data_IF_530517992296
#
_entry.id   IF_530517992296
#
_cell.length_a   1.000
_cell.length_b   1.000
_cell.length_c   1.000
_cell.angle_alpha   90.00
_cell.angle_beta   90.00
_cell.angle_gamma   90.00
#
_symmetry.space_group_name_H-M   'P 1'
#
loop_
_entity.id
_entity.type
_entity.pdbx_description
1 polymer ?
#
# COMPACT_ATOMS: atom_id res chain seq x y z
N UNK A 1 41.92 3.30 49.92
CA UNK A 1 41.90 4.08 48.73
C UNK A 1 42.11 3.25 47.38
N UNK A 2 42.78 2.40 47.46
CA UNK A 2 42.91 2.00 45.81
C UNK A 2 41.50 1.06 45.14
N UNK A 3 40.26 0.99 46.06
CA UNK A 3 39.35 0.51 45.49
C UNK A 3 38.50 1.67 44.86
N UNK A 4 38.69 2.66 45.44
CA UNK A 4 37.41 3.66 44.85
C UNK A 4 38.41 4.09 43.14
N UNK A 5 39.73 4.36 43.25
CA UNK A 5 40.20 4.35 42.21
C UNK A 5 40.03 3.22 40.68
N UNK A 6 39.62 1.94 41.23
CA UNK A 6 39.06 0.88 39.85
C UNK A 6 38.01 1.33 39.44
N UNK A 7 37.18 1.41 40.53
CA UNK A 7 35.55 1.95 40.28
C UNK A 7 35.25 2.78 39.11
N UNK A 8 36.24 4.20 39.42
CA UNK A 8 36.16 5.25 38.77
C UNK A 8 36.54 5.05 37.32
N UNK A 9 37.59 3.71 37.03
CA UNK A 9 38.10 4.06 35.83
C UNK A 9 37.31 2.96 34.85
N UNK A 10 36.26 2.27 35.31
CA UNK A 10 35.09 1.15 35.57
C UNK A 10 33.98 2.06 34.67
N UNK A 11 33.81 3.24 35.63
CA UNK A 11 32.89 4.12 35.14
C UNK A 11 33.35 4.94 33.95
N UNK A 12 34.56 5.38 33.85
CA UNK A 12 34.89 6.55 33.25
C UNK A 12 35.37 5.56 31.02
N UNK A 13 35.15 4.19 31.50
CA UNK A 13 35.37 3.54 30.26
C UNK A 13 33.52 3.51 29.77
N UNK A 14 33.27 4.39 29.55
CA UNK A 14 31.90 5.01 28.41
C UNK A 14 32.35 4.67 27.53
N UNK A 15 31.35 3.15 26.70
CA UNK A 15 31.68 3.17 25.00
C UNK A 15 32.29 3.79 23.99
N UNK A 16 33.46 3.14 24.18
CA UNK A 16 34.53 2.92 23.02
C UNK A 16 34.90 2.51 22.59
N UNK A 17 34.02 1.57 21.60
CA UNK A 17 34.40 0.41 20.54
C UNK A 17 33.76 -0.83 20.64
N UNK A 18 32.54 -0.41 19.96
CA UNK A 18 31.33 -0.95 18.55
C UNK A 18 31.28 -0.47 17.63
N UNK A 19 32.65 -0.16 17.01
CA UNK A 19 32.98 -0.12 15.42
C UNK A 19 32.71 -1.36 14.78
N UNK A 20 31.86 -1.72 14.85
CA UNK A 20 31.57 -2.78 13.85
C UNK A 20 30.06 -3.01 13.19
N UNK A 21 29.54 -1.48 12.46
CA UNK A 21 28.75 -1.63 11.78
C UNK A 21 29.29 -1.27 10.10
N UNK A 22 29.69 -2.57 9.85
CA UNK A 22 30.49 -2.87 8.29
C UNK A 22 28.91 -2.71 8.19
N UNK A 23 28.67 -1.96 7.48
CA UNK A 23 27.51 -1.15 6.34
C UNK A 23 27.23 -2.48 5.39
N UNK A 24 26.55 -3.14 5.27
CA UNK A 24 26.42 -4.42 4.25
C UNK A 24 25.94 -3.51 3.20
N UNK A 25 26.21 -3.27 1.90
CA UNK A 25 25.81 -2.64 1.13
C UNK A 25 24.53 -3.16 0.27
N UNK A 26 23.43 -2.65 1.50
CA UNK A 26 22.29 -3.35 1.36
C UNK A 26 21.98 -2.09 0.65
N UNK A 27 21.09 -2.41 -0.41
CA UNK A 27 20.31 -1.37 -1.36
C UNK A 27 19.82 -0.62 -0.32
N UNK A 28 19.94 1.22 -0.42
CA UNK A 28 18.80 1.38 0.02
C UNK A 28 17.54 1.30 0.46
N UNK A 29 16.76 1.29 1.11
CA UNK A 29 15.62 1.03 1.36
C UNK A 29 14.48 2.59 0.59
N UNK A 30 13.93 1.95 -0.19
CA UNK A 30 13.03 2.60 -1.07
C UNK A 30 12.34 4.03 0.02
N UNK A 31 12.92 5.21 -0.09
CA UNK A 31 12.70 6.60 0.53
C UNK A 31 11.22 6.58 0.32
N UNK A 32 10.91 6.28 1.61
CA UNK A 32 9.35 6.91 2.16
C UNK A 32 9.10 7.99 1.88
N UNK A 33 9.92 9.03 2.24
CA UNK A 33 9.35 10.27 1.71
C UNK A 33 9.17 10.65 0.05
N UNK A 34 9.22 10.18 -0.84
CA UNK A 34 9.03 10.46 -2.58
C UNK A 34 7.31 9.10 -2.38
N UNK A 35 7.17 7.78 -1.91
CA UNK A 35 6.14 7.31 -1.72
C UNK A 35 5.02 8.50 -1.02
N UNK A 36 5.13 9.10 -0.17
CA UNK A 36 4.14 9.97 0.85
C UNK A 36 3.91 11.34 0.12
N UNK A 37 4.86 11.53 -0.52
CA UNK A 37 4.43 12.41 -1.65
C UNK A 37 3.70 12.28 -2.90
N UNK A 38 3.76 11.51 -3.31
CA UNK A 38 2.91 10.73 -4.13
C UNK A 38 1.41 10.07 -3.72
N UNK A 39 1.68 9.92 -2.70
CA UNK A 39 0.35 9.79 -2.09
C UNK A 39 -0.29 10.83 -1.97
N UNK A 40 0.52 12.05 -1.48
CA UNK A 40 -0.20 13.36 -1.31
C UNK A 40 -1.24 14.10 -2.90
N UNK A 41 -0.04 13.90 -3.84
CA UNK A 41 -0.41 14.79 -4.97
C UNK A 41 -1.86 13.36 -5.48
N UNK A 42 -1.65 12.18 -5.45
CA UNK A 42 -2.77 11.21 -5.52
C UNK A 42 -4.19 11.87 -4.75
N UNK A 43 -4.19 12.10 -3.95
CA UNK A 43 -5.36 13.21 -2.82
C UNK A 43 -5.79 14.48 -3.38
N UNK A 44 -4.68 14.96 -4.17
CA UNK A 44 -5.35 16.45 -4.63
C UNK A 44 -5.53 16.52 -6.27
N UNK A 45 -5.03 15.24 -6.62
CA UNK A 45 -5.00 15.58 -8.18
C UNK A 45 -6.39 14.78 -9.14
N UNK A 46 -6.96 15.36 -10.44
CA UNK A 46 -8.20 15.09 -10.52
C UNK A 46 -8.04 14.40 -11.98
N UNK A 47 -6.68 15.01 -12.90
CA UNK A 47 -6.25 14.09 -14.28
C UNK A 47 -5.88 12.94 -13.93
N UNK A 48 -6.94 12.26 -14.55
CA UNK A 48 -7.19 10.85 -14.90
C UNK A 48 -5.75 10.23 -15.33
N UNK A 49 -5.13 10.84 -16.37
CA UNK A 49 -4.04 10.17 -16.70
C UNK A 49 -2.88 10.27 -15.54
N UNK A 50 -2.97 11.26 -14.86
CA UNK A 50 -1.85 11.07 -13.74
C UNK A 50 -1.84 10.41 -12.73
N UNK A 51 -3.40 10.53 -12.46
CA UNK A 51 -3.80 9.48 -11.38
C UNK A 51 -3.41 8.03 -11.60
N UNK A 52 -3.28 7.57 -12.83
CA UNK A 52 -2.72 6.46 -13.15
C UNK A 52 -1.18 6.17 -13.30
N UNK A 53 -0.47 7.32 -13.74
CA UNK A 53 0.60 7.01 -13.55
C UNK A 53 1.50 7.23 -11.68
N UNK A 54 0.73 8.11 -10.86
CA UNK A 54 0.76 7.72 -9.38
C UNK A 54 0.73 6.33 -9.16
N UNK A 55 -0.55 5.76 -9.19
CA UNK A 55 -0.95 4.84 -8.44
C UNK A 55 0.33 3.37 -9.31
N UNK A 56 1.04 3.46 -10.72
CA UNK A 56 1.87 2.10 -11.31
C UNK A 56 2.89 2.49 -10.60
N UNK A 57 3.19 4.26 -10.26
CA UNK A 57 4.38 4.57 -9.06
C UNK A 57 4.70 3.93 -7.94
N UNK A 58 3.25 4.19 -7.01
CA UNK A 58 3.03 3.54 -5.81
C UNK A 58 3.47 2.10 -5.70
N UNK A 59 2.39 1.47 -6.79
CA UNK A 59 2.34 0.23 -6.58
C UNK A 59 4.04 -0.77 -7.06
N UNK A 60 4.67 0.01 -7.20
CA UNK A 60 6.03 -0.71 -7.99
C UNK A 60 7.04 -0.52 -7.07
N UNK A 61 6.63 0.03 -5.78
CA UNK A 61 7.65 -0.07 -4.63
C UNK A 61 6.67 -1.08 -3.91
N UNK A 62 7.75 -2.53 -4.44
CA UNK A 62 7.36 -3.72 -3.39
C UNK A 62 7.86 -2.85 -1.81
N UNK A 63 6.84 -3.87 -1.06
CA UNK A 63 7.94 -3.38 0.22
C UNK A 63 8.60 -4.33 0.04
N UNK A 64 9.46 -3.72 0.14
CA UNK A 64 11.16 -4.56 0.67
C UNK A 64 10.48 -5.16 2.29
N UNK A 65 10.24 -6.07 2.51
CA UNK A 65 9.98 -7.01 3.58
C UNK A 65 11.07 -6.63 3.80
N UNK A 66 11.46 -5.77 5.00
CA UNK A 66 12.71 -5.72 5.75
C UNK A 66 12.44 -6.84 6.12
N UNK A 67 13.33 -7.95 5.62
CA UNK A 67 13.39 -9.04 6.26
C UNK A 67 14.74 -8.64 7.26
N UNK A 68 14.43 -9.08 8.70
CA UNK A 68 15.38 -8.28 9.41
C UNK A 68 16.49 -8.94 9.25
N UNK A 69 17.75 -8.37 9.52
CA UNK A 69 19.14 -8.46 9.01
C UNK A 69 19.67 -9.78 9.00
N UNK A 70 20.58 -10.61 8.30
CA UNK A 70 20.90 -11.87 9.02
C UNK A 70 20.88 -12.46 10.31
N UNK A 71 21.76 -11.48 10.81
CA UNK A 71 21.88 -11.58 12.22
C UNK A 71 20.39 -12.03 13.40
N UNK A 72 19.80 -11.36 12.78
CA UNK A 72 18.43 -11.23 13.98
C UNK A 72 17.43 -12.41 13.70
N UNK A 73 17.76 -13.24 12.75
CA UNK A 73 17.35 -14.87 12.52
C UNK A 73 17.08 -15.63 13.53
N UNK A 74 18.28 -15.58 14.59
CA UNK A 74 18.82 -16.05 15.74
C UNK A 74 17.43 -15.57 16.80
N UNK A 75 16.90 -14.65 16.92
CA UNK A 75 16.31 -14.16 17.58
C UNK A 75 14.43 -14.50 17.34
N UNK A 76 14.49 -15.36 16.48
CA UNK A 76 13.43 -16.20 16.42
C UNK A 76 12.18 -15.41 15.60
N UNK A 77 10.96 -16.35 15.56
CA UNK A 77 9.83 -15.56 14.62
C UNK A 77 9.18 -14.26 15.39
N UNK A 78 9.67 -13.65 16.73
CA UNK A 78 8.91 -12.57 17.42
C UNK A 78 9.92 -11.26 16.69
N UNK A 79 10.93 -11.37 16.33
CA UNK A 79 11.72 -10.46 15.54
C UNK A 79 11.63 -10.14 14.48
N UNK A 80 11.12 -11.39 13.17
CA UNK A 80 11.27 -11.50 12.30
C UNK A 80 9.13 -11.09 11.53
N UNK A 81 8.60 -11.08 12.35
CA UNK A 81 6.93 -10.71 12.60
C UNK A 81 6.88 -9.61 13.67
N UNK A 82 7.67 -8.61 13.48
CA UNK A 82 7.34 -6.82 14.58
C UNK A 82 6.28 -6.75 13.46
N UNK A 83 5.50 -5.95 14.07
CA UNK A 83 4.27 -5.66 14.08
C UNK A 83 4.64 -4.17 12.87
N UNK A 84 4.25 -4.35 11.65
CA UNK A 84 5.14 -3.32 10.67
C UNK A 84 4.17 -2.29 10.83
N UNK A 85 5.16 -1.06 11.42
CA UNK A 85 5.32 0.63 12.12
C UNK A 85 4.17 1.06 11.30
N UNK A 86 2.78 1.16 11.53
CA UNK A 86 1.68 1.53 10.71
C UNK A 86 1.74 3.19 10.23
N UNK A 87 3.17 3.79 9.89
CA UNK A 87 3.08 4.84 9.74
C UNK A 87 2.40 5.60 8.66
N UNK A 88 3.09 4.63 7.36
CA UNK A 88 2.81 4.24 5.82
C UNK A 88 3.26 3.19 5.00
N UNK A 89 2.73 2.58 4.98
CA UNK A 89 2.63 1.22 4.72
C UNK A 89 1.97 1.22 3.28
N UNK A 90 3.36 0.85 1.98
CA UNK A 90 3.24 1.10 0.48
C UNK A 90 2.21 0.64 -0.16
N UNK A 91 1.94 -0.66 -0.12
CA UNK A 91 0.35 -1.18 0.03
C UNK A 91 -0.78 -0.78 0.11
N UNK A 92 -0.77 0.07 1.56
CA UNK A 92 -1.99 0.55 1.96
C UNK A 92 -2.12 2.24 1.18
N UNK A 93 -0.73 3.15 0.91
CA UNK A 93 -1.31 4.12 0.01
C UNK A 93 -1.61 3.62 -1.57
N UNK A 94 -0.91 2.44 -2.20
CA UNK A 94 -1.68 2.14 -3.79
C UNK A 94 -3.23 1.67 -3.31
N UNK A 95 -3.49 0.90 -2.32
CA UNK A 95 -5.00 0.83 -2.67
C UNK A 95 -5.61 1.98 -2.71
N UNK A 96 -5.13 2.82 -1.36
CA UNK A 96 -6.16 3.87 -1.57
C UNK A 96 -6.03 4.82 -2.52
N UNK A 97 -4.73 5.06 -2.85
CA UNK A 97 -4.81 5.66 -4.35
C UNK A 97 -5.23 5.14 -5.47
N UNK A 98 -5.52 3.89 -5.71
CA UNK A 98 -6.06 3.35 -6.38
C UNK A 98 -8.08 3.23 -6.44
N UNK A 99 -8.17 3.39 -5.04
CA UNK A 99 -9.65 3.66 -4.86
C UNK A 99 -10.52 4.78 -5.11
N UNK A 100 -9.41 6.06 -4.89
CA UNK A 100 -9.72 7.41 -5.12
C UNK A 100 -10.06 7.54 -6.72
N UNK A 101 -9.11 6.85 -6.93
CA UNK A 101 -8.55 7.57 -8.87
C UNK A 101 -10.29 6.38 -9.64
N UNK A 102 -10.32 5.29 -9.35
CA UNK A 102 -11.80 4.85 -9.43
C UNK A 102 -13.11 6.05 -9.37
N UNK A 103 -13.13 6.33 -7.66
CA UNK A 103 -14.04 7.11 -7.53
C UNK A 103 -14.02 8.67 -8.42
N UNK A 104 -12.70 9.03 -8.88
CA UNK A 104 -12.35 10.19 -10.34
C UNK A 104 -13.21 9.52 -11.10
N UNK A 105 -12.58 8.38 -11.81
CA UNK A 105 -13.55 8.01 -12.79
C UNK A 105 -14.84 7.64 -12.87
N UNK A 106 -15.31 7.37 -11.89
CA UNK A 106 -16.93 7.50 -11.53
C UNK A 106 -17.70 8.75 -11.95
N UNK A 107 -17.21 9.66 -11.07
CA UNK A 107 -17.56 11.13 -11.41
C UNK A 107 -17.27 11.59 -12.58
N UNK A 108 -16.29 11.11 -12.96
CA UNK A 108 -16.27 11.67 -14.48
C UNK A 108 -16.70 10.81 -15.78
N UNK A 109 -17.52 9.77 -15.44
CA UNK A 109 -18.03 8.83 -16.28
C UNK A 109 -17.27 7.94 -16.88
N UNK A 110 -15.93 7.54 -16.75
CA UNK A 110 -14.93 6.42 -17.16
C UNK A 110 -15.29 5.55 -16.35
N UNK A 111 -16.91 4.85 -16.66
CA UNK A 111 -17.38 3.22 -15.92
C UNK A 111 -16.09 2.18 -15.91
N UNK A 112 -15.96 2.16 -16.89
CA UNK A 112 -14.53 1.09 -17.91
C UNK A 112 -14.05 1.17 -17.22
N UNK A 113 -13.00 1.97 -16.97
CA UNK A 113 -11.56 2.57 -16.22
C UNK A 113 -12.02 2.35 -14.44
N UNK A 114 -13.20 3.04 -13.79
CA UNK A 114 -13.60 2.90 -12.40
C UNK A 114 -13.28 1.46 -12.07
N UNK A 115 -14.41 0.55 -12.96
CA UNK A 115 -14.46 -0.86 -12.57
C UNK A 115 -13.09 -2.03 -12.55
N UNK A 116 -11.78 -1.41 -13.91
CA UNK A 116 -11.05 -1.58 -13.90
C UNK A 116 -10.24 -1.55 -12.70
N UNK A 117 -9.76 -0.76 -12.46
CA UNK A 117 -9.40 -0.37 -11.05
C UNK A 117 -9.65 -0.97 -9.82
N UNK A 118 -10.82 -0.64 -9.49
CA UNK A 118 -11.62 -1.59 -8.62
C UNK A 118 -11.44 -2.93 -8.53
N UNK A 119 -11.13 -4.16 -9.24
CA UNK A 119 -10.81 -5.04 -9.90
C UNK A 119 -9.39 -5.28 -9.36
N UNK A 120 -8.55 -4.07 -9.88
CA UNK A 120 -7.07 -4.64 -9.38
C UNK A 120 -6.86 -4.48 -7.81
N UNK A 121 -7.79 -4.08 -7.35
CA UNK A 121 -7.99 -3.97 -6.14
C UNK A 121 -7.69 -5.49 -5.38
N UNK A 122 -9.04 -5.76 -5.74
CA UNK A 122 -8.89 -7.55 -5.27
C UNK A 122 -8.15 -8.35 -5.87
N UNK A 123 -7.56 -7.95 -6.81
CA UNK A 123 -6.55 -9.18 -7.15
C UNK A 123 -5.33 -8.67 -6.38
N UNK A 124 -4.95 -7.56 -6.20
CA UNK A 124 -3.44 -7.38 -5.94
C UNK A 124 -3.55 -7.00 -4.06
N UNK A 125 -4.67 -7.15 -3.61
CA UNK A 125 -4.71 -6.88 -1.97
C UNK A 125 -5.76 -8.10 -1.19
N UNK A 126 -5.91 -9.36 -2.13
CA UNK A 126 -6.65 -10.08 -1.10
C UNK A 126 -5.94 -10.73 0.17
N UNK A 127 -5.36 -10.64 0.59
CA UNK A 127 -4.74 -10.41 1.96
C UNK A 127 -6.18 -10.44 3.43
N UNK A 128 -6.00 -10.85 4.13
CA UNK A 128 -6.88 -10.34 5.21
C UNK A 128 -6.31 -9.19 5.78
N UNK A 129 -5.29 -8.80 5.62
CA UNK A 129 -4.58 -7.32 6.56
C UNK A 129 -5.32 -5.97 5.41
N UNK A 130 -5.33 -6.49 4.45
CA UNK A 130 -6.49 -5.53 3.44
C UNK A 130 -7.63 -5.37 3.54
N UNK A 131 -8.35 -6.06 4.15
CA UNK A 131 -9.94 -6.21 4.40
C UNK A 131 -10.65 -5.46 4.31
N UNK A 132 -10.31 -3.78 4.45
CA UNK A 132 -10.91 -2.36 4.44
C UNK A 132 -10.57 -1.83 2.86
N UNK A 133 -9.86 -2.40 2.31
CA UNK A 133 -9.46 -1.52 0.83
C UNK A 133 -10.52 -2.67 -0.07
N UNK A 134 -10.28 -4.10 0.46
CA UNK A 134 -11.20 -5.13 -0.68
C UNK A 134 -12.71 -4.37 -0.13
N UNK A 135 -13.29 -4.29 0.82
CA UNK A 135 -14.64 -4.14 1.15
C UNK A 135 -15.09 -2.87 0.37
N UNK A 136 -14.63 -1.91 0.26
CA UNK A 136 -14.37 -0.51 -0.51
C UNK A 136 -14.44 -0.96 -1.74
N UNK A 137 -13.33 -2.13 -2.62
CA UNK A 137 -13.31 -2.23 -4.40
C UNK A 137 -14.74 -2.50 -4.56
N UNK A 138 -15.65 -3.60 -3.87
CA UNK A 138 -16.83 -4.30 -3.90
C UNK A 138 -17.91 -3.17 -3.86
N UNK A 139 -17.70 -2.51 -2.91
CA UNK A 139 -18.87 -1.36 -3.06
C UNK A 139 -18.68 -0.43 -4.16
N UNK A 140 -17.30 -0.03 -4.66
CA UNK A 140 -17.50 0.43 -5.88
C UNK A 140 -17.85 -0.36 -7.07
N UNK A 141 -17.61 -1.05 -6.65
CA UNK A 141 -18.29 -2.44 -8.07
C UNK A 141 -19.38 -2.68 -8.02
N UNK A 142 -20.27 -2.70 -6.88
CA UNK A 142 -21.92 -2.66 -6.81
C UNK A 142 -22.50 -1.81 -7.30
N UNK A 143 -22.27 -0.34 -6.66
CA UNK A 143 -22.61 0.93 -7.56
C UNK A 143 -22.66 1.02 -8.85
N UNK A 144 -21.43 0.63 -9.66
CA UNK A 144 -21.17 0.69 -11.19
C UNK A 144 -21.96 -0.65 -11.48
N UNK A 145 -22.36 -1.60 -11.05
CA UNK A 145 -23.89 -2.41 -11.44
C UNK A 145 -25.14 -2.09 -11.66
N UNK A 146 -25.57 -1.30 -10.51
CA UNK A 146 -26.93 -0.46 -10.29
C UNK A 146 -26.93 0.87 -11.07
N UNK A 147 -25.65 0.86 -12.18
CA UNK A 147 -25.53 2.20 -12.87
C UNK A 147 -26.01 1.38 -14.52
N UNK A 148 -26.15 -0.03 -14.73
CA UNK A 148 -25.63 -0.38 -16.09
C UNK A 148 -27.45 0.42 -16.75
N UNK A 149 -27.14 0.50 -17.94
CA UNK A 149 -28.11 1.18 -18.55
C UNK A 149 -29.28 -0.33 -18.36
N UNK A 150 -30.86 -0.44 -17.55
CA UNK A 150 -31.68 -1.24 -17.78
C UNK A 150 -31.56 -1.90 -19.40
N UNK A 151 -31.46 -3.10 -19.57
CA UNK A 151 -31.79 -3.61 -20.67
C UNK A 151 -33.31 -3.85 -21.18
N UNK A 152 -34.18 -2.75 -22.03
CA UNK A 152 -34.97 -3.06 -22.43
C UNK A 152 -35.31 -4.15 -23.45
N UNK A 153 -35.83 -5.48 -22.81
CA UNK A 153 -35.57 -6.40 -23.98
C UNK A 153 -36.90 -5.70 -24.60
N UNK A 154 -36.39 -5.44 -26.21
CA UNK A 154 -37.86 -5.54 -26.34
C UNK A 154 -38.72 -6.38 -26.87
N UNK A 155 -39.87 -6.55 -26.42
CA UNK A 155 -40.65 -7.82 -26.69
C UNK A 155 -41.48 -7.31 -28.08
N UNK A 156 -41.41 -7.80 -29.32
CA UNK A 156 -41.92 -7.71 -30.17
C UNK A 156 -43.93 -8.23 -29.88
N UNK A 157 -44.78 -7.10 -30.27
CA UNK A 157 -45.78 -7.36 -30.16
C UNK A 157 -46.30 -8.54 -31.27
N UNK A 158 -46.77 -9.85 -30.41
CA UNK A 158 -47.24 -11.16 -31.45
C UNK A 158 -48.22 -10.60 -31.94
N UNK A 159 -48.14 -10.06 -32.88
CA UNK A 159 -49.17 -9.37 -33.93
C UNK A 159 -50.60 -10.81 -34.33
N UNK A 160 -51.68 -10.92 -33.72
CA UNK A 160 -52.84 -11.52 -33.94
C UNK A 160 -52.84 -12.08 -35.48
N UNK A 161 -53.08 -12.80 -35.93
CA UNK A 161 -53.82 -13.39 -37.28
C UNK A 161 -55.45 -13.58 -37.13
N UNK A 162 -55.90 -13.37 -37.70
CA UNK A 162 -57.52 -12.90 -38.54
C UNK A 162 -57.66 -15.04 -37.91
#
# INVERSE_FOLDING_TARGET
>A
MRWTVCLLTILLSGCHGVSLFERPTAEAPPSIMPLWERYQQCRVTTDLTELVLIIDQIERVMPAGSAPPSWMRAWGHNVTNQPLRTAVHPQALGAACTLRAAAVMIEAEHLMEARALSQRVLARYSSRDWAYYVDQAKEALAGLHDSAPAVVAFRPDRALPR
#
